data_IF_116090783946
#
_entry.id   IF_116090783946
#
_cell.length_a   1.000
_cell.length_b   1.000
_cell.length_c   1.000
_cell.angle_alpha   90.00
_cell.angle_beta   90.00
_cell.angle_gamma   90.00
#
_symmetry.space_group_name_H-M   'P 1'
#
loop_
_entity.id
_entity.type
_entity.pdbx_description
1 polymer ?
#
# COMPACT_ATOMS: atom_id res chain seq x y z
N UNK A 1 2.78 32.71 -24.92
CA UNK A 1 2.62 31.63 -25.66
C UNK A 1 2.88 30.54 -24.54
N UNK A 2 1.96 29.43 -25.59
CA UNK A 2 0.75 28.60 -25.02
C UNK A 2 1.30 27.54 -23.77
N UNK A 3 0.36 28.42 -22.51
CA UNK A 3 0.27 26.80 -21.33
C UNK A 3 -0.79 26.16 -22.23
N UNK A 4 -0.49 24.77 -22.46
CA UNK A 4 -1.42 23.30 -22.97
C UNK A 4 -1.90 23.02 -21.88
N UNK A 5 -2.97 22.84 -21.59
CA UNK A 5 -3.83 22.48 -20.32
C UNK A 5 -3.84 20.58 -20.31
N UNK A 6 -3.93 20.11 -19.46
CA UNK A 6 -3.32 18.66 -19.11
C UNK A 6 -5.07 18.25 -18.77
N UNK A 7 -5.29 17.76 -19.61
CA UNK A 7 -7.32 16.80 -19.65
C UNK A 7 -7.36 16.58 -17.94
N UNK A 8 -7.84 17.19 -17.29
CA UNK A 8 -8.79 16.21 -15.94
C UNK A 8 -9.71 14.89 -16.62
N UNK A 9 -8.72 13.82 -16.71
CA UNK A 9 -10.00 12.71 -17.03
C UNK A 9 -10.46 12.25 -15.88
N UNK A 10 -11.79 12.80 -15.93
CA UNK A 10 -13.10 12.15 -14.81
C UNK A 10 -13.41 10.91 -15.48
N UNK A 11 -12.71 9.93 -14.42
CA UNK A 11 -12.87 8.49 -14.78
C UNK A 11 -14.28 8.80 -13.13
N UNK A 12 -14.99 9.24 -13.02
CA UNK A 12 -16.38 8.48 -11.99
C UNK A 12 -17.22 8.09 -12.83
N UNK A 13 -16.68 6.37 -12.44
CA UNK A 13 -18.10 5.52 -12.43
C UNK A 13 -17.75 3.82 -12.17
N UNK A 14 -18.55 3.47 -10.89
CA UNK A 14 -18.08 1.36 -11.15
C UNK A 14 -17.52 1.46 -9.48
N UNK A 15 -16.20 2.16 -9.34
CA UNK A 15 -15.10 1.56 -8.59
C UNK A 15 -15.83 1.88 -6.84
N UNK A 16 -16.60 2.79 -6.79
CA UNK A 16 -17.00 3.87 -5.41
C UNK A 16 -18.36 2.92 -4.89
N UNK A 17 -18.65 2.62 -5.54
CA UNK A 17 -20.30 1.66 -4.66
C UNK A 17 -20.34 -0.03 -3.98
N UNK A 18 -18.80 -0.36 -4.19
CA UNK A 18 -18.71 -1.18 -3.64
C UNK A 18 -17.66 -1.10 -2.38
N UNK A 19 -16.55 -0.04 -2.37
CA UNK A 19 -16.11 0.81 -1.49
C UNK A 19 -16.72 1.12 -0.24
N UNK A 20 -17.82 2.00 -0.92
CA UNK A 20 -18.28 2.70 0.14
C UNK A 20 -19.30 1.47 0.79
N UNK A 21 -19.92 0.52 0.27
CA UNK A 21 -20.91 -0.02 0.51
C UNK A 21 -19.55 -1.05 2.05
N UNK A 22 -18.16 -1.15 1.77
CA UNK A 22 -17.48 -2.21 2.61
C UNK A 22 -17.61 -0.86 3.70
N UNK A 23 -17.19 0.21 3.87
CA UNK A 23 -16.61 1.39 5.00
C UNK A 23 -17.97 1.50 5.63
N UNK A 24 -19.03 1.58 5.15
CA UNK A 24 -20.50 1.98 5.90
C UNK A 24 -21.23 0.59 6.59
N UNK A 25 -20.57 -0.10 5.74
CA UNK A 25 -20.99 -1.86 6.85
C UNK A 25 -20.11 -1.65 8.19
N UNK A 26 -18.89 -1.50 8.07
CA UNK A 26 -18.04 -1.57 9.42
C UNK A 26 -18.17 -0.36 10.56
N UNK A 27 -18.45 1.44 9.65
CA UNK A 27 -18.77 2.10 10.73
C UNK A 27 -20.45 2.72 10.83
N UNK A 28 -21.12 2.19 11.95
CA UNK A 28 -22.62 2.34 12.16
C UNK A 28 -22.92 3.85 12.69
N UNK A 29 -21.20 4.83 12.57
CA UNK A 29 -21.47 5.87 13.30
C UNK A 29 -20.69 7.40 12.74
N UNK A 30 -21.56 7.82 11.46
CA UNK A 30 -21.13 9.07 11.53
C UNK A 30 -22.26 9.82 10.46
N UNK A 31 -23.57 9.75 10.61
CA UNK A 31 -24.22 10.38 9.36
C UNK A 31 -25.96 10.46 10.35
N UNK A 32 -25.58 10.48 11.13
CA UNK A 32 -27.05 11.36 11.73
C UNK A 32 -26.60 12.82 12.40
N UNK A 33 -26.65 13.47 11.31
CA UNK A 33 -26.71 15.06 11.65
C UNK A 33 -25.72 15.79 10.78
N UNK A 34 -26.31 16.06 9.57
CA UNK A 34 -26.47 17.42 8.67
C UNK A 34 -27.53 17.00 7.25
N UNK A 35 -28.81 17.54 7.53
CA UNK A 35 -30.12 18.45 6.55
C UNK A 35 -31.01 18.93 6.96
N UNK A 36 -30.52 19.86 7.19
CA UNK A 36 -31.83 21.34 7.04
C UNK A 36 -30.77 23.25 6.43
N UNK A 37 -31.06 23.06 5.68
CA UNK A 37 -30.74 24.79 5.22
C UNK A 37 -31.66 25.75 5.55
N UNK A 38 -31.34 27.02 6.16
CA UNK A 38 -31.54 28.19 6.11
C UNK A 38 -31.05 29.10 6.91
N UNK A 39 -30.54 30.23 6.66
CA UNK A 39 -30.22 31.60 6.88
C UNK A 39 -30.08 32.11 7.55
N UNK A 40 -29.41 33.25 8.11
CA UNK A 40 -29.23 34.79 8.20
C UNK A 40 -30.15 35.01 9.67
N UNK A 41 -29.37 36.02 10.71
CA UNK A 41 -29.88 36.75 11.46
C UNK A 41 -30.25 36.71 12.88
N UNK A 42 -29.22 37.16 13.73
CA UNK A 42 -29.67 37.76 15.16
C UNK A 42 -30.20 38.82 15.14
N UNK A 43 -30.57 39.23 16.00
CA UNK A 43 -30.18 39.34 17.35
C UNK A 43 -31.72 39.19 19.02
N UNK A 44 -31.39 38.85 19.90
CA UNK A 44 -31.91 39.56 21.07
C UNK A 44 -33.30 38.90 21.71
N UNK A 45 -33.17 38.76 23.22
CA UNK A 45 -34.06 38.85 24.49
C UNK A 45 -35.44 38.36 24.48
N UNK A 46 -35.42 37.71 25.70
CA UNK A 46 -36.07 37.14 26.31
C UNK A 46 -37.62 36.45 26.46
N UNK A 47 -37.93 35.39 27.19
CA UNK A 47 -39.25 34.78 27.85
C UNK A 47 -40.20 35.43 27.03
N UNK A 48 -41.08 33.72 27.22
CA UNK A 48 -41.88 33.30 27.80
C UNK A 48 -42.77 32.32 27.08
N UNK A 49 -43.54 31.18 28.63
CA UNK A 49 -44.21 30.10 28.08
C UNK A 49 -45.29 30.19 27.33
N UNK A 50 -45.69 29.30 26.62
CA UNK A 50 -46.82 28.91 26.75
C UNK A 50 -47.54 27.46 25.88
N UNK A 51 -47.63 26.40 26.68
CA UNK A 51 -48.73 24.93 26.39
C UNK A 51 -49.77 25.26 25.61
N UNK A 52 -50.02 24.39 24.53
CA UNK A 52 -51.37 23.95 23.46
C UNK A 52 -50.93 22.53 23.36
N UNK A 53 -51.89 21.73 23.38
CA UNK A 53 -51.83 20.18 23.27
C UNK A 53 -53.45 19.85 22.74
N UNK A 54 -52.69 19.21 21.59
CA UNK A 54 -54.39 18.02 21.19
C UNK A 54 -55.22 18.28 19.99
N UNK A 55 -55.15 17.42 19.04
CA UNK A 55 -56.25 16.85 18.26
C UNK A 55 -56.68 17.55 17.23
N UNK A 56 -56.92 16.67 15.90
CA UNK A 56 -57.64 15.67 15.49
C UNK A 56 -57.86 15.47 13.85
N UNK A 57 -57.95 14.80 13.06
CA UNK A 57 -58.40 14.49 11.97
C UNK A 57 -57.75 14.31 10.51
N UNK A 58 -57.53 13.44 9.87
CA UNK A 58 -57.53 12.17 8.64
C UNK A 58 -58.08 13.38 7.42
N UNK A 59 -57.52 12.23 6.52
CA UNK A 59 -57.32 11.71 5.17
C UNK A 59 -56.27 11.29 4.26
N UNK A 60 -56.20 10.17 3.95
CA UNK A 60 -55.68 9.23 2.62
C UNK A 60 -53.83 9.43 2.37
N UNK A 61 -53.49 8.47 2.14
CA UNK A 61 -53.47 7.32 1.75
C UNK A 61 -52.72 5.92 2.53
N UNK A 62 -53.20 4.79 2.51
CA UNK A 62 -52.06 3.58 2.16
C UNK A 62 -51.38 3.16 1.39
N UNK A 63 -50.02 2.72 2.15
CA UNK A 63 -49.69 1.56 1.85
C UNK A 63 -48.84 0.33 2.63
N UNK A 64 -49.62 -0.78 3.03
CA UNK A 64 -48.89 -1.09 3.98
C UNK A 64 -47.73 -1.74 4.07
N UNK A 65 -46.47 -2.42 4.29
CA UNK A 65 -45.50 -2.91 4.33
C UNK A 65 -45.62 -3.52 6.10
N UNK A 66 -46.40 -4.29 6.79
CA UNK A 66 -46.07 -4.85 7.84
C UNK A 66 -45.53 -6.41 6.96
N UNK A 67 -44.04 -6.49 7.30
CA UNK A 67 -43.56 -7.52 7.92
C UNK A 67 -42.34 -7.58 8.84
N UNK A 68 -42.61 -8.36 9.46
CA UNK A 68 -41.91 -8.52 11.55
C UNK A 68 -40.59 -8.34 10.60
N UNK A 69 -39.47 -7.23 11.23
CA UNK A 69 -38.05 -7.50 11.44
C UNK A 69 -37.91 -8.86 12.30
N UNK A 70 -37.44 -10.14 11.77
CA UNK A 70 -36.30 -10.99 12.85
C UNK A 70 -35.37 -10.18 13.13
N UNK A 71 -34.79 -10.22 14.46
CA UNK A 71 -33.66 -10.31 15.45
C UNK A 71 -32.64 -10.85 13.83
N UNK A 72 -31.52 -10.25 13.13
CA UNK A 72 -30.25 -11.18 12.07
C UNK A 72 -30.23 -11.79 13.37
N UNK A 73 -29.34 -12.77 13.36
CA UNK A 73 -28.41 -13.93 13.90
C UNK A 73 -27.22 -13.37 14.65
N UNK A 74 -27.02 -13.24 15.96
CA UNK A 74 -26.06 -12.64 16.75
C UNK A 74 -24.65 -13.66 16.48
N UNK A 75 -23.96 -13.35 15.00
CA UNK A 75 -22.76 -13.79 15.04
C UNK A 75 -22.01 -13.43 14.41
N UNK A 76 -20.36 -13.33 14.70
CA UNK A 76 -19.25 -12.51 14.85
C UNK A 76 -19.15 -12.41 13.59
N UNK A 77 -19.82 -11.34 12.32
CA UNK A 77 -19.73 -11.11 11.37
C UNK A 77 -18.67 -10.32 11.02
N UNK A 78 -17.92 -9.33 11.75
CA UNK A 78 -17.10 -8.51 11.75
C UNK A 78 -15.45 -8.71 11.69
N UNK A 79 -15.14 -9.86 12.01
CA UNK A 79 -13.28 -10.26 11.49
C UNK A 79 -12.98 -9.94 10.40
N UNK A 80 -12.42 -9.06 9.36
CA UNK A 80 -11.97 -8.80 8.61
C UNK A 80 -10.08 -9.21 8.52
N UNK A 81 -9.68 -10.27 7.35
CA UNK A 81 -8.65 -10.77 7.69
C UNK A 81 -7.74 -10.07 6.93
N UNK A 82 -6.74 -9.26 7.16
CA UNK A 82 -5.98 -8.34 6.63
C UNK A 82 -4.08 -8.81 6.23
N UNK A 83 -4.01 -9.44 4.89
CA UNK A 83 -3.13 -9.54 4.76
C UNK A 83 -1.85 -8.47 4.44
N UNK A 84 -0.56 -8.01 4.97
CA UNK A 84 0.32 -7.24 4.75
C UNK A 84 1.70 -7.87 3.97
N UNK A 85 2.67 -6.86 3.42
CA UNK A 85 3.73 -7.31 3.17
C UNK A 85 4.46 -7.16 4.50
N UNK A 86 4.86 -8.48 4.67
CA UNK A 86 5.55 -8.38 6.09
C UNK A 86 7.18 -8.11 5.19
N UNK A 87 8.01 -7.85 6.15
CA UNK A 87 9.23 -6.89 6.03
C UNK A 87 9.23 -5.45 5.22
N UNK A 88 9.01 -4.92 4.53
CA UNK A 88 8.04 -3.47 4.18
C UNK A 88 7.86 -2.77 4.57
N UNK A 89 8.46 -1.48 4.48
CA UNK A 89 7.72 -0.38 5.25
C UNK A 89 6.86 -0.28 4.65
N UNK A 90 6.45 -0.07 3.59
CA UNK A 90 4.96 -0.09 2.73
C UNK A 90 3.85 -0.60 3.52
N UNK A 91 4.22 -2.03 3.77
CA UNK A 91 3.47 -3.30 4.33
C UNK A 91 3.18 -2.55 5.70
N UNK A 92 4.01 -1.99 6.70
CA UNK A 92 4.04 -1.35 7.98
C UNK A 92 2.89 -0.57 8.21
N UNK A 93 3.39 0.40 6.90
CA UNK A 93 1.81 1.36 6.80
C UNK A 93 1.01 1.36 6.56
N UNK A 94 0.33 -0.18 5.48
CA UNK A 94 -1.21 -0.37 5.09
C UNK A 94 -1.54 -1.48 6.47
N UNK A 95 -0.55 -1.46 7.48
CA UNK A 95 -0.77 -2.59 8.28
C UNK A 95 -1.38 -0.90 9.44
N UNK A 96 -1.16 -0.06 9.55
CA UNK A 96 -1.03 0.48 10.16
C UNK A 96 -2.36 1.59 10.11
N UNK A 97 -2.41 1.86 8.63
CA UNK A 97 -3.53 2.40 8.00
C UNK A 97 -4.90 1.71 8.40
N UNK A 98 -4.93 -0.10 8.40
CA UNK A 98 -5.88 -0.46 8.96
C UNK A 98 -5.84 -0.39 9.83
N UNK A 99 -5.07 -0.53 11.06
CA UNK A 99 -5.29 -0.96 12.67
C UNK A 99 -5.92 0.42 13.22
N UNK A 100 -5.56 1.43 12.58
CA UNK A 100 -6.31 3.16 13.24
C UNK A 100 -7.79 3.20 12.61
N UNK A 101 -8.32 1.80 12.04
CA UNK A 101 -9.52 1.99 11.57
C UNK A 101 -10.28 0.63 12.37
N UNK A 102 -9.79 -0.22 12.12
CA UNK A 102 -10.37 -1.78 12.26
C UNK A 102 -9.94 -2.11 13.77
N UNK A 103 -8.84 -1.84 14.20
CA UNK A 103 -8.36 -2.14 15.72
C UNK A 103 -8.20 -3.55 15.94
N UNK A 104 -9.07 -4.13 17.40
CA UNK A 104 -9.32 -5.59 16.96
C UNK A 104 -10.41 -6.07 15.96
N UNK A 105 -11.03 -5.71 15.79
CA UNK A 105 -11.85 -6.18 14.85
C UNK A 105 -11.16 -7.09 13.73
N UNK A 106 -10.19 -6.84 13.55
CA UNK A 106 -9.65 -7.58 12.47
C UNK A 106 -8.57 -8.29 13.08
N UNK A 107 -7.79 -9.37 11.56
CA UNK A 107 -6.73 -10.15 11.99
C UNK A 107 -5.70 -9.66 11.18
N UNK A 108 -4.81 -9.15 11.45
CA UNK A 108 -3.62 -8.77 10.56
C UNK A 108 -2.37 -9.93 10.49
N UNK A 109 -2.06 -10.33 9.26
CA UNK A 109 -1.76 -11.73 9.02
C UNK A 109 -0.30 -10.99 8.15
N UNK A 110 0.75 -11.16 8.59
CA UNK A 110 2.37 -10.95 7.92
C UNK A 110 2.05 -11.94 6.33
N UNK A 111 2.33 -11.45 5.00
CA UNK A 111 2.25 -12.33 4.31
C UNK A 111 3.63 -12.35 3.41
N UNK A 112 4.59 -13.01 2.81
CA UNK A 112 5.65 -12.96 2.14
C UNK A 112 4.90 -14.15 0.52
N UNK A 113 5.84 -13.25 -0.42
CA UNK A 113 5.31 -14.19 -1.93
C UNK A 113 6.09 -15.94 -1.34
N UNK A 114 5.29 -16.48 -1.76
CA UNK A 114 5.63 -18.21 -1.56
C UNK A 114 5.06 -18.54 0.18
N UNK A 115 4.67 -18.00 0.80
CA UNK A 115 3.76 -18.55 1.67
C UNK A 115 2.79 -19.39 1.72
N UNK A 116 2.89 -20.18 2.35
CA UNK A 116 1.36 -21.31 2.51
C UNK A 116 0.49 -20.28 2.80
N UNK A 117 -0.65 -20.75 1.83
CA UNK A 117 -1.75 -19.43 2.39
C UNK A 117 -2.62 -20.04 3.41
N UNK A 118 -3.21 -19.57 4.22
CA UNK A 118 -4.80 -19.94 5.07
C UNK A 118 -5.67 -20.86 4.50
N UNK A 119 -6.12 -22.02 4.98
CA UNK A 119 -7.07 -22.91 4.66
C UNK A 119 -8.68 -22.34 4.60
N UNK A 120 -9.31 -22.71 3.83
CA UNK A 120 -10.79 -22.32 3.18
C UNK A 120 -11.36 -21.66 4.47
N UNK A 121 -11.17 -23.45 5.38
CA UNK A 121 -12.13 -22.71 6.45
C UNK A 121 -12.01 -21.86 7.27
N UNK A 122 -10.49 -21.26 7.77
CA UNK A 122 -10.30 -19.87 8.45
C UNK A 122 -10.92 -18.87 7.72
N UNK A 123 -11.04 -18.71 6.59
CA UNK A 123 -11.29 -17.56 5.31
C UNK A 123 -12.99 -17.88 5.09
N UNK A 124 -13.64 -18.56 4.94
CA UNK A 124 -15.11 -18.95 4.80
C UNK A 124 -16.09 -17.80 5.60
N UNK A 125 -16.57 -16.58 5.21
CA UNK A 125 -17.37 -16.09 5.03
C UNK A 125 -16.67 -15.25 5.93
N UNK A 126 -15.67 -14.52 6.14
CA UNK A 126 -14.60 -13.72 6.30
C UNK A 126 -14.87 -12.29 5.03
N UNK A 127 -14.28 -11.21 5.56
CA UNK A 127 -13.97 -10.72 4.29
C UNK A 127 -12.44 -10.34 4.78
N UNK A 128 -11.87 -10.32 3.57
CA UNK A 128 -10.44 -10.41 3.22
C UNK A 128 -9.97 -9.22 2.46
N UNK A 129 -8.64 -8.81 3.11
CA UNK A 129 -7.88 -7.40 2.38
C UNK A 129 -6.93 -7.80 2.06
N UNK A 130 -6.09 -7.00 1.18
CA UNK A 130 -4.64 -7.43 0.32
C UNK A 130 -4.38 -6.26 0.42
N UNK A 131 -2.99 -6.09 1.06
CA UNK A 131 -2.44 -4.69 1.06
C UNK A 131 -0.84 -4.62 1.18
N UNK A 132 -0.33 -3.79 -0.21
CA UNK A 132 0.99 -3.67 -0.24
C UNK A 132 1.25 -5.38 -0.97
N UNK A 133 0.69 -6.23 -1.08
CA UNK A 133 0.49 -7.88 -1.54
C UNK A 133 -0.55 -8.45 -2.32
N UNK A 134 -0.38 -9.39 -2.85
CA UNK A 134 -1.21 -9.98 -3.87
C UNK A 134 -1.08 -11.62 -3.72
N UNK A 135 -2.10 -12.30 -3.52
CA UNK A 135 -1.41 -14.14 -3.97
C UNK A 135 -1.71 -13.98 -5.29
N UNK A 136 -1.72 -15.30 -5.86
CA UNK A 136 -1.63 -15.47 -7.47
C UNK A 136 -3.19 -15.45 -7.66
N UNK A 137 -3.89 -15.30 -9.18
CA UNK A 137 -4.95 -15.09 -9.35
C UNK A 137 -5.85 -16.48 -8.83
N UNK A 138 -5.01 -17.34 -8.94
CA UNK A 138 -6.61 -18.98 -9.01
C UNK A 138 -6.42 -19.27 -7.46
N UNK A 139 -5.65 -18.92 -6.62
CA UNK A 139 -5.70 -18.82 -5.34
C UNK A 139 -6.71 -17.44 -4.89
N UNK A 140 -6.77 -16.35 -5.14
CA UNK A 140 -7.93 -15.41 -5.06
C UNK A 140 -8.99 -15.67 -5.57
N UNK A 141 -9.27 -16.02 -6.58
CA UNK A 141 -10.69 -16.69 -7.59
C UNK A 141 -11.14 -18.07 -6.47
N UNK A 142 -10.25 -18.57 -6.03
CA UNK A 142 -11.39 -19.88 -5.09
C UNK A 142 -11.39 -19.35 -3.39
N UNK A 143 -10.74 -18.13 -3.20
CA UNK A 143 -11.16 -17.53 -1.98
C UNK A 143 -12.56 -16.77 -2.33
N UNK A 144 -12.40 -16.16 -3.92
CA UNK A 144 -13.67 -15.39 -3.74
C UNK A 144 -14.99 -16.49 -3.91
N UNK A 145 -14.89 -17.89 -3.52
CA UNK A 145 -16.11 -18.88 -3.47
C UNK A 145 -16.34 -19.06 -2.90
N UNK A 146 -15.63 -18.85 -1.06
CA UNK A 146 -15.51 -19.30 0.35
C UNK A 146 -15.38 -17.99 0.98
N UNK A 147 -15.01 -16.66 0.76
CA UNK A 147 -15.18 -15.54 1.26
C UNK A 147 -16.65 -14.69 1.25
N UNK A 148 -16.99 -13.68 1.87
CA UNK A 148 -18.07 -12.69 2.06
C UNK A 148 -17.73 -12.26 1.26
N UNK A 149 -16.18 -11.30 0.96
CA UNK A 149 -15.50 -10.36 0.02
C UNK A 149 -14.01 -10.69 0.05
N UNK A 150 -13.64 -10.40 -1.25
CA UNK A 150 -12.23 -10.60 -0.98
C UNK A 150 -11.56 -8.84 -1.78
N UNK A 151 -11.03 -8.74 -1.10
CA UNK A 151 -10.09 -6.75 -1.94
C UNK A 151 -8.76 -6.96 -2.06
N UNK A 152 -8.29 -6.53 -3.20
CA UNK A 152 -6.67 -6.18 -3.08
C UNK A 152 -6.82 -4.72 -3.71
N UNK A 153 -5.52 -4.15 -2.79
CA UNK A 153 -5.38 -3.03 -3.46
C UNK A 153 -3.88 -2.74 -2.80
N UNK A 154 -2.98 -2.85 -4.39
CA UNK A 154 -1.78 -2.89 -4.40
C UNK A 154 -1.28 -2.23 -5.24
N UNK A 155 -0.10 -1.87 -5.60
CA UNK A 155 1.05 -1.07 -6.94
C UNK A 155 2.09 -2.59 -7.45
N UNK A 156 2.09 -3.09 -7.19
CA UNK A 156 3.10 -3.71 -7.47
C UNK A 156 2.59 -4.24 -9.03
N UNK A 157 3.60 -4.00 -9.87
CA UNK A 157 3.47 -4.19 -11.39
C UNK A 157 2.77 -5.22 -12.09
N UNK A 158 3.64 -6.50 -11.07
CA UNK A 158 3.57 -7.56 -11.85
C UNK A 158 1.97 -8.58 -11.01
N UNK A 159 1.57 -7.98 -9.96
CA UNK A 159 0.06 -8.36 -9.36
C UNK A 159 -0.46 -7.60 -10.29
N UNK A 160 -0.74 -6.37 -10.91
CA UNK A 160 -1.54 -5.96 -11.38
C UNK A 160 -1.63 -6.66 -12.84
N UNK A 161 -0.85 -7.02 -13.68
CA UNK A 161 -0.86 -7.68 -14.69
C UNK A 161 -1.80 -9.21 -14.41
N UNK A 162 -0.96 -9.37 -13.33
CA UNK A 162 -1.88 -11.34 -12.89
C UNK A 162 -3.08 -11.01 -12.38
N UNK A 163 -3.71 -10.09 -11.98
CA UNK A 163 -5.38 -9.69 -11.59
C UNK A 163 -5.85 -8.55 -12.64
N UNK A 164 -5.57 -8.67 -13.77
CA UNK A 164 -6.17 -7.92 -14.27
C UNK A 164 -7.48 -8.59 -14.64
N UNK A 165 -8.36 -7.62 -15.00
CA UNK A 165 -10.38 -8.00 -14.96
C UNK A 165 -11.14 -8.69 -14.08
N UNK A 166 -10.41 -8.77 -12.91
CA UNK A 166 -10.73 -9.07 -11.78
C UNK A 166 -11.58 -7.84 -11.22
N UNK A 167 -12.45 -7.67 -10.55
CA UNK A 167 -13.32 -6.75 -9.66
C UNK A 167 -12.91 -6.60 -8.21
N UNK A 168 -13.06 -5.67 -7.92
CA UNK A 168 -12.42 -5.18 -6.08
C UNK A 168 -11.11 -5.81 -5.85
N UNK A 169 -10.18 -5.24 -6.80
CA UNK A 169 -8.94 -4.81 -7.35
C UNK A 169 -8.26 -3.92 -7.42
N UNK A 170 -8.04 -3.09 -6.62
CA UNK A 170 -7.61 -1.45 -6.83
C UNK A 170 -5.71 -1.70 -7.16
N UNK A 171 -5.34 -0.93 -8.14
CA UNK A 171 -4.11 -0.79 -8.49
C UNK A 171 -3.82 0.28 -8.68
N UNK A 172 -2.90 0.99 -8.44
CA UNK A 172 -1.85 2.39 -8.50
C UNK A 172 -0.42 2.49 -8.56
N UNK A 173 -0.13 2.43 -9.93
CA UNK A 173 1.66 2.25 -9.86
C UNK A 173 2.40 3.42 -9.45
N UNK A 174 1.38 4.88 -9.13
CA UNK A 174 2.21 5.75 -9.30
C UNK A 174 2.47 6.13 -7.52
N UNK A 175 1.39 5.18 -6.54
CA UNK A 175 1.29 5.66 -5.49
C UNK A 175 1.88 4.25 -4.35
N UNK A 176 2.73 4.66 -3.43
CA UNK A 176 3.37 3.29 -2.46
C UNK A 176 1.61 2.75 -1.99
N UNK A 177 1.68 1.28 -1.03
CA UNK A 177 1.34 0.70 -0.93
C UNK A 177 1.00 1.28 0.64
N UNK A 178 1.56 2.38 1.56
CA UNK A 178 0.65 2.67 2.69
C UNK A 178 0.01 3.68 2.36
N UNK A 179 0.68 4.53 1.00
CA UNK A 179 -0.58 5.43 0.75
C UNK A 179 -1.89 5.09 0.42
N UNK A 180 -1.69 4.23 -0.95
CA UNK A 180 -3.22 3.20 -1.14
C UNK A 180 -4.05 2.50 0.36
N UNK A 181 -3.12 2.12 1.18
CA UNK A 181 -4.05 1.65 2.55
C UNK A 181 -4.83 2.73 3.21
N UNK A 182 -3.80 3.86 3.16
CA UNK A 182 -4.07 5.23 3.68
C UNK A 182 -5.44 5.33 3.44
N UNK A 183 -5.68 5.74 2.03
CA UNK A 183 -6.70 6.46 0.72
C UNK A 183 -7.89 5.38 1.03
N UNK A 184 -7.72 3.69 1.32
CA UNK A 184 -8.92 3.44 1.75
C UNK A 184 -9.33 3.32 2.65
N UNK A 185 -8.85 2.79 4.08
CA UNK A 185 -8.91 2.97 5.27
C UNK A 185 -9.95 4.21 5.71
N UNK A 186 -8.74 5.42 5.26
CA UNK A 186 -9.17 6.99 5.56
C UNK A 186 -9.41 8.52 4.24
N UNK A 187 -10.50 7.48 3.84
CA UNK A 187 -10.09 8.78 2.22
C UNK A 187 -11.10 10.19 2.68
N UNK A 188 -11.58 10.41 3.61
CA UNK A 188 -11.96 11.49 4.06
C UNK A 188 -10.75 12.40 4.62
N UNK A 189 -9.73 11.76 5.34
CA UNK A 189 -8.13 12.23 6.00
C UNK A 189 -7.13 12.38 5.31
N UNK A 190 -6.68 13.60 5.30
CA UNK A 190 -5.45 14.05 4.36
C UNK A 190 -4.36 12.84 4.73
N UNK A 191 -3.24 12.60 4.35
CA UNK A 191 -2.31 11.41 4.36
C UNK A 191 -1.43 11.81 5.43
N UNK A 192 -1.04 11.34 6.53
CA UNK A 192 -0.07 11.67 7.13
C UNK A 192 0.97 11.71 6.85
N UNK A 193 1.86 12.97 7.06
CA UNK A 193 3.35 13.23 6.61
C UNK A 193 4.23 12.19 6.91
N UNK A 194 4.45 11.09 7.84
CA UNK A 194 5.40 10.30 7.70
C UNK A 194 5.07 9.03 6.39
N UNK A 195 3.50 9.02 6.57
CA UNK A 195 3.32 8.27 5.05
C UNK A 195 3.89 8.51 3.83
N UNK A 196 3.43 9.92 3.70
CA UNK A 196 4.22 10.61 2.78
C UNK A 196 5.78 10.51 2.33
N UNK A 197 6.48 10.29 3.81
CA UNK A 197 8.09 9.58 3.79
C UNK A 197 8.03 8.74 3.21
N UNK A 198 7.23 7.53 3.49
CA UNK A 198 7.15 6.18 2.61
C UNK A 198 6.81 6.23 1.21
N UNK A 199 6.51 6.90 0.74
CA UNK A 199 5.78 7.04 -0.62
C UNK A 199 7.56 7.57 -1.08
N UNK A 200 8.34 8.78 -0.25
CA UNK A 200 8.85 8.96 -1.33
C UNK A 200 10.74 8.39 -1.45
N UNK A 201 10.38 6.94 -0.81
CA UNK A 201 11.46 5.86 -1.35
C UNK A 201 13.10 6.52 -0.59
N UNK A 202 13.62 7.50 -0.54
CA UNK A 202 14.36 8.24 0.34
C UNK A 202 14.59 7.78 1.85
N UNK A 203 13.57 7.83 2.59
CA UNK A 203 13.17 7.67 3.66
C UNK A 203 13.27 6.26 4.44
N UNK A 204 12.98 5.21 3.62
CA UNK A 204 13.20 3.77 3.75
C UNK A 204 14.40 2.95 4.56
N UNK A 205 15.61 3.50 4.88
CA UNK A 205 16.48 3.47 5.33
C UNK A 205 16.33 3.93 7.38
N UNK A 206 15.58 4.91 7.49
CA UNK A 206 15.26 6.11 8.60
C UNK A 206 14.06 4.90 8.98
N UNK A 207 13.45 4.64 9.19
CA UNK A 207 11.90 4.18 9.68
C UNK A 207 12.71 2.72 10.30
N UNK A 208 13.29 1.97 9.81
CA UNK A 208 14.35 0.84 10.18
C UNK A 208 14.26 0.60 11.33
N UNK A 209 14.49 1.94 11.99
CA UNK A 209 15.30 2.10 13.69
C UNK A 209 14.65 2.08 14.69
N UNK A 210 13.93 1.19 15.02
CA UNK A 210 13.00 0.63 16.52
C UNK A 210 11.50 0.18 16.28
N UNK A 211 11.15 -0.75 15.39
CA UNK A 211 9.84 -1.63 15.51
C UNK A 211 9.52 -1.96 16.93
N UNK A 212 10.46 -2.27 17.83
CA UNK A 212 10.03 -2.49 19.35
C UNK A 212 9.04 -1.79 20.27
N UNK A 213 9.41 -0.53 20.06
CA UNK A 213 8.52 0.65 21.05
C UNK A 213 7.65 0.71 20.26
N UNK A 214 6.64 0.93 19.30
CA UNK A 214 5.31 1.23 18.83
C UNK A 214 4.35 0.26 18.84
N UNK A 215 4.43 -1.07 19.77
CA UNK A 215 3.73 -2.10 20.22
C UNK A 215 2.43 -1.34 21.61
N UNK A 216 2.43 0.16 21.73
CA UNK A 216 1.52 0.21 22.57
C UNK A 216 1.18 2.18 22.52
N UNK A 217 0.58 2.33 20.95
CA UNK A 217 0.24 3.64 20.97
C UNK A 217 -1.61 3.43 20.75
N UNK A 218 -2.28 3.08 21.90
CA UNK A 218 -3.82 3.28 21.93
C UNK A 218 -3.73 4.78 22.48
N UNK A 219 -3.95 5.67 22.25
CA UNK A 219 -4.89 6.97 22.53
C UNK A 219 -3.77 8.10 22.37
N UNK A 220 -3.25 8.33 21.91
CA UNK A 220 -2.39 9.68 21.69
C UNK A 220 -1.54 10.42 20.51
N UNK A 221 -2.04 10.89 19.40
CA UNK A 221 -1.79 11.66 18.37
C UNK A 221 -0.90 12.49 18.75
N UNK A 222 -0.73 12.93 19.67
CA UNK A 222 0.73 13.94 20.13
C UNK A 222 1.70 12.95 20.48
N UNK A 223 2.30 11.70 20.74
CA UNK A 223 3.19 10.97 20.76
C UNK A 223 3.76 10.25 19.43
N UNK A 224 3.10 10.48 18.58
CA UNK A 224 3.20 9.65 16.89
C UNK A 224 3.86 10.65 16.63
N UNK A 225 3.27 12.21 16.67
CA UNK A 225 4.30 12.93 15.79
C UNK A 225 5.51 13.49 17.14
N UNK A 226 5.91 13.28 17.95
CA UNK A 226 6.97 13.71 18.80
C UNK A 226 7.65 12.78 18.03
N UNK A 227 7.46 11.03 18.07
CA UNK A 227 8.32 10.07 17.54
C UNK A 227 8.44 10.48 15.87
N UNK A 228 7.70 10.53 15.25
CA UNK A 228 8.17 11.06 13.89
C UNK A 228 9.03 12.04 13.85
N UNK A 229 8.90 13.25 14.56
CA UNK A 229 10.06 14.38 14.44
C UNK A 229 11.44 14.29 14.77
N UNK A 230 11.41 13.40 15.93
CA UNK A 230 13.07 12.80 16.30
C UNK A 230 13.62 11.80 15.19
N UNK A 231 12.49 10.63 14.87
CA UNK A 231 13.01 9.84 13.38
C UNK A 231 13.55 10.53 12.24
N UNK A 232 12.85 11.53 12.15
CA UNK A 232 13.35 12.80 10.80
C UNK A 232 14.37 13.09 11.54
N UNK A 233 14.54 13.94 12.33
CA UNK A 233 15.86 14.33 13.07
C UNK A 233 17.24 13.67 12.57
N UNK A 234 16.95 12.13 13.48
CA UNK A 234 18.16 11.13 13.46
C UNK A 234 18.38 10.87 11.73
N UNK A 235 17.33 10.82 11.40
CA UNK A 235 17.51 9.99 9.53
C UNK A 235 18.75 10.82 8.77
N UNK A 236 18.16 12.39 9.20
CA UNK A 236 18.76 13.13 8.11
C UNK A 236 20.63 13.18 8.85
N UNK A 237 20.93 12.62 9.46
CA UNK A 237 22.60 12.68 9.76
C UNK A 237 23.01 10.94 9.38
N UNK A 238 22.20 10.50 9.84
CA UNK A 238 21.88 9.00 9.14
C UNK A 238 22.39 9.07 7.81
N UNK A 239 21.42 9.57 6.78
CA UNK A 239 21.41 9.69 5.60
C UNK A 239 22.91 10.02 4.54
N UNK A 240 23.77 11.02 6.07
CA UNK A 240 25.13 11.68 5.18
C UNK A 240 26.27 10.55 5.30
N UNK A 241 26.15 9.67 5.77
CA UNK A 241 26.85 8.33 6.54
C UNK A 241 26.40 7.56 5.18
N UNK A 242 25.10 6.98 5.08
CA UNK A 242 24.81 6.16 4.70
C UNK A 242 24.77 6.57 2.74
N UNK A 243 24.95 7.78 2.35
CA UNK A 243 25.36 8.71 1.39
C UNK A 243 27.18 8.20 0.86
N UNK A 244 27.77 8.07 1.92
CA UNK A 244 29.37 8.11 1.78
C UNK A 244 29.59 6.80 1.39
N UNK A 245 28.98 5.79 2.36
CA UNK A 245 29.34 4.25 1.83
C UNK A 245 28.64 3.86 0.76
N UNK A 246 26.75 4.41 0.13
CA UNK A 246 26.74 4.17 -0.87
C UNK A 246 27.81 4.69 -1.82
N UNK A 247 28.42 5.75 -1.83
CA UNK A 247 29.26 5.82 -2.85
C UNK A 247 31.13 5.58 -2.75
N UNK A 248 31.25 5.01 -1.31
CA UNK A 248 32.34 4.44 -1.63
C UNK A 248 32.31 2.99 -2.18
N UNK A 249 30.87 2.48 -2.15
CA UNK A 249 30.63 1.05 -2.74
C UNK A 249 30.26 1.30 -3.89
N UNK A 250 29.95 2.62 -4.47
CA UNK A 250 30.42 2.53 -5.99
C UNK A 250 31.51 2.88 -6.84
N UNK A 251 32.03 3.29 -6.11
CA UNK A 251 33.83 3.22 -6.65
C UNK A 251 34.65 2.07 -6.96
N UNK A 252 33.55 0.78 -6.47
CA UNK A 252 34.40 -0.40 -6.88
C UNK A 252 33.32 -1.10 -7.97
N UNK A 253 32.36 0.09 -8.64
CA UNK A 253 31.80 -0.79 -9.37
C UNK A 253 32.66 -0.92 -10.83
N UNK A 254 32.78 -1.37 -11.70
CA UNK A 254 33.11 -1.76 -12.92
C UNK A 254 32.54 -1.90 -14.05
N UNK A 255 32.48 -0.75 -15.35
CA UNK A 255 31.70 -1.06 -16.39
C UNK A 255 31.88 -2.90 -17.32
N UNK A 256 30.37 -3.22 -17.87
CA UNK A 256 30.62 -4.40 -18.47
C UNK A 256 29.35 -4.16 -19.44
N UNK A 257 29.31 -5.39 -20.44
CA UNK A 257 28.20 -5.26 -21.50
C UNK A 257 27.74 -6.29 -21.06
N UNK A 258 26.37 -6.13 -21.00
CA UNK A 258 25.27 -7.97 -20.77
C UNK A 258 25.38 -8.35 -22.23
N UNK A 259 25.67 -9.61 -22.04
CA UNK A 259 25.95 -10.48 -22.76
C UNK A 259 24.79 -10.93 -23.71
N UNK A 260 25.28 -10.77 -25.22
CA UNK A 260 24.01 -10.46 -26.41
C UNK A 260 22.88 -9.73 -26.23
N UNK A 261 23.46 -8.06 -26.04
CA UNK A 261 23.03 -7.08 -25.64
C UNK A 261 24.27 -5.72 -26.13
N UNK A 262 23.70 -5.17 -26.22
CA UNK A 262 24.50 -3.64 -26.15
C UNK A 262 24.03 -2.58 -24.90
N UNK A 263 23.99 -3.71 -23.72
CA UNK A 263 23.70 -2.18 -22.47
C UNK A 263 24.62 -2.48 -21.77
N UNK A 264 25.40 -1.34 -21.73
CA UNK A 264 26.67 -0.59 -20.85
C UNK A 264 26.07 -1.05 -19.23
N UNK A 265 26.45 -1.78 -18.60
CA UNK A 265 26.02 -2.18 -17.23
C UNK A 265 27.16 -1.83 -16.11
N UNK A 266 26.84 -0.89 -15.29
CA UNK A 266 27.91 -0.73 -13.95
C UNK A 266 27.53 -1.98 -12.98
N UNK A 267 28.20 -2.61 -12.44
CA UNK A 267 28.32 -3.77 -11.90
C UNK A 267 29.10 -3.47 -10.83
N UNK A 268 28.33 -3.93 -9.67
CA UNK A 268 29.09 -3.40 -7.84
C UNK A 268 28.85 -4.97 -7.61
N UNK A 269 29.75 -5.74 -6.29
CA UNK A 269 29.35 -6.71 -5.43
C UNK A 269 28.53 -5.89 -4.08
N UNK A 270 28.09 -6.26 -4.05
CA UNK A 270 27.17 -5.52 -2.62
C UNK A 270 26.33 -6.11 -1.70
N UNK A 271 26.68 -6.93 -0.49
CA UNK A 271 25.35 -7.34 0.27
C UNK A 271 24.63 -6.81 1.39
N UNK A 272 24.94 -4.79 1.08
CA UNK A 272 24.17 -3.94 1.66
C UNK A 272 24.15 -3.06 0.61
N UNK A 273 22.26 -2.32 1.05
CA UNK A 273 22.20 -1.07 0.08
C UNK A 273 21.86 -1.66 -1.87
N UNK A 274 21.45 -2.58 -2.02
CA UNK A 274 21.40 -3.04 -3.23
C UNK A 274 20.25 -2.05 -4.08
N UNK A 275 19.41 -1.33 -3.09
CA UNK A 275 18.82 0.01 -4.09
C UNK A 275 19.26 1.36 -4.23
N UNK A 276 20.24 1.50 -3.10
CA UNK A 276 20.30 2.89 -2.88
C UNK A 276 21.93 2.68 -3.73
N UNK A 277 22.94 1.79 -3.86
CA UNK A 277 23.39 1.67 -4.74
C UNK A 277 23.22 1.45 -6.53
N UNK A 278 22.33 0.76 -6.37
CA UNK A 278 22.06 0.31 -7.90
C UNK A 278 21.74 1.78 -9.04
N UNK A 279 20.70 2.69 -7.40
CA UNK A 279 20.26 4.11 -8.23
C UNK A 279 21.41 4.93 -8.17
N UNK A 280 22.18 5.17 -7.43
CA UNK A 280 23.77 5.94 -7.78
C UNK A 280 24.57 5.41 -9.10
N UNK A 281 24.24 4.20 -9.13
CA UNK A 281 24.92 3.68 -10.68
C UNK A 281 24.16 3.94 -11.74
N UNK A 282 23.28 3.37 -12.04
CA UNK A 282 22.11 3.87 -13.02
C UNK A 282 22.00 5.32 -13.08
N UNK A 283 22.55 6.22 -12.22
CA UNK A 283 22.64 7.96 -12.12
C UNK A 283 23.81 8.37 -13.56
N UNK A 284 24.73 7.27 -13.57
CA UNK A 284 26.29 7.52 -14.43
C UNK A 284 25.82 6.77 -16.13
N UNK A 285 27.36 7.06 -16.18
CA UNK A 285 27.38 7.03 -17.31
C UNK A 285 27.27 5.24 -17.88
N UNK A 286 25.45 5.03 -18.11
CA UNK A 286 25.57 3.21 -18.48
C UNK A 286 24.08 3.36 -18.96
N UNK A 287 23.61 2.19 -18.71
CA UNK A 287 22.27 1.91 -19.35
C UNK A 287 21.72 1.89 -17.99
N UNK A 288 21.97 0.76 -17.18
CA UNK A 288 21.40 0.58 -15.80
C UNK A 288 22.76 0.09 -14.86
N UNK A 289 22.27 0.27 -13.78
CA UNK A 289 23.11 -0.24 -12.43
C UNK A 289 22.61 -1.59 -12.09
N UNK A 290 24.00 -2.75 -11.60
CA UNK A 290 23.94 -4.01 -11.28
C UNK A 290 24.76 -4.05 -10.15
N UNK A 291 23.72 -4.94 -8.99
CA UNK A 291 24.12 -5.02 -7.84
C UNK A 291 24.49 -6.04 -7.53
N UNK A 292 24.86 -6.72 -7.24
CA UNK A 292 24.78 -8.20 -6.57
C UNK A 292 25.50 -8.88 -5.49
N UNK A 293 25.01 -9.90 -5.13
CA UNK A 293 26.29 -10.78 -3.91
C UNK A 293 25.48 -11.98 -3.84
N UNK A 294 26.83 -12.86 -3.10
CA UNK A 294 26.54 -14.66 -2.98
C UNK A 294 25.89 -14.90 -1.85
N UNK A 295 24.56 -15.19 -2.14
CA UNK A 295 23.99 -15.71 -0.91
C UNK A 295 24.52 -17.28 -0.35
N UNK A 296 25.25 -17.52 0.75
CA UNK A 296 25.58 -18.93 1.00
C UNK A 296 24.48 -19.80 1.13
N UNK A 297 23.19 -18.91 2.31
CA UNK A 297 22.66 -19.87 2.34
C UNK A 297 21.37 -20.91 0.96
N UNK A 298 21.06 -19.92 0.12
CA UNK A 298 20.95 -20.16 -0.82
C UNK A 298 21.50 -20.61 -2.00
N UNK A 299 23.28 -20.79 -1.74
CA UNK A 299 24.24 -21.27 -2.86
C UNK A 299 23.35 -20.65 -4.29
N UNK A 300 23.55 -19.45 -4.08
CA UNK A 300 23.02 -18.77 -5.47
C UNK A 300 23.45 -16.83 -5.08
N UNK A 301 23.45 -16.59 -6.41
CA UNK A 301 23.82 -14.67 -5.90
C UNK A 301 22.07 -14.54 -6.14
N UNK A 302 22.03 -13.60 -5.65
CA UNK A 302 21.20 -12.51 -5.68
C UNK A 302 21.46 -11.27 -6.35
N UNK A 303 20.57 -10.77 -7.34
CA UNK A 303 20.92 -9.81 -8.67
C UNK A 303 20.23 -8.73 -8.34
N UNK A 304 20.16 -7.28 -8.36
CA UNK A 304 19.13 -6.10 -8.48
C UNK A 304 19.68 -5.28 -9.56
N UNK A 305 18.57 -4.92 -10.09
CA UNK A 305 19.19 -3.83 -11.58
C UNK A 305 18.10 -2.38 -10.93
N UNK A 306 18.82 -2.08 -11.54
CA UNK A 306 18.35 0.08 -11.03
C UNK A 306 18.57 0.80 -12.44
N UNK A 307 17.90 1.24 -12.54
CA UNK A 307 17.40 2.16 -14.05
C UNK A 307 16.96 3.14 -13.68
N UNK A 308 16.55 4.61 -14.81
CA UNK A 308 15.88 5.44 -14.97
C UNK A 308 14.83 5.50 -16.05
N UNK A 309 13.86 6.40 -16.05
CA UNK A 309 13.08 6.30 -16.97
C UNK A 309 13.29 6.69 -18.71
N UNK A 310 14.65 7.42 -18.53
CA UNK A 310 15.01 7.77 -20.21
C UNK A 310 16.00 6.13 -20.35
N UNK A 311 15.98 5.73 -19.66
CA UNK A 311 16.97 4.29 -19.98
C UNK A 311 16.42 3.40 -20.36
N UNK A 312 17.21 1.92 -20.14
CA UNK A 312 17.06 0.61 -20.42
C UNK A 312 15.42 0.15 -19.27
N UNK A 313 14.88 -0.34 -19.81
CA UNK A 313 13.68 -1.23 -19.28
C UNK A 313 13.97 -2.52 -18.66
N UNK A 314 14.57 -2.55 -17.13
CA UNK A 314 15.34 -3.22 -16.53
C UNK A 314 14.36 -4.76 -16.08
N UNK A 315 13.50 -4.26 -15.78
CA UNK A 315 12.13 -5.42 -15.70
C UNK A 315 11.58 -6.20 -17.13
N UNK A 316 12.15 -5.84 -18.40
CA UNK A 316 12.56 -6.55 -19.18
C UNK A 316 13.44 -7.53 -19.67
N UNK A 317 14.33 -7.18 -19.11
CA UNK A 317 15.69 -8.04 -19.12
C UNK A 317 15.82 -8.77 -17.97
N UNK A 318 15.39 -8.35 -16.83
CA UNK A 318 15.40 -9.71 -15.67
C UNK A 318 14.88 -11.03 -16.21
N UNK A 319 13.88 -10.40 -16.75
CA UNK A 319 12.41 -11.78 -16.90
C UNK A 319 13.61 -12.80 -17.75
N UNK A 320 14.18 -12.58 -18.52
CA UNK A 320 15.15 -13.40 -19.39
C UNK A 320 15.83 -14.41 -18.55
N UNK A 321 16.22 -14.22 -17.08
CA UNK A 321 16.43 -14.54 -16.39
C UNK A 321 15.81 -15.49 -15.08
N UNK A 322 14.27 -15.29 -15.65
CA UNK A 322 13.32 -15.95 -14.59
C UNK A 322 12.78 -14.67 -13.42
N UNK A 323 13.33 -13.49 -13.34
CA UNK A 323 13.12 -12.37 -12.49
C UNK A 323 11.85 -11.51 -12.72
N UNK A 324 11.80 -10.31 -12.19
CA UNK A 324 10.32 -9.94 -12.13
C UNK A 324 10.71 -8.53 -11.32
N UNK A 325 9.90 -7.37 -11.52
CA UNK A 325 10.09 -6.25 -10.74
C UNK A 325 9.27 -4.90 -11.67
N UNK A 326 9.55 -3.90 -11.44
CA UNK A 326 9.15 -2.80 -12.07
C UNK A 326 10.26 -2.04 -12.97
N UNK A 327 9.90 -1.29 -14.11
CA UNK A 327 10.58 -0.80 -15.10
C UNK A 327 12.45 -0.16 -15.05
N UNK A 328 12.32 0.70 -14.09
CA UNK A 328 13.34 1.01 -12.62
C UNK A 328 13.86 0.10 -11.86
N UNK A 329 13.22 -1.14 -11.31
CA UNK A 329 13.77 -1.66 -10.33
C UNK A 329 13.06 -3.18 -10.28
N UNK A 330 14.32 -4.00 -10.77
CA UNK A 330 14.12 -5.62 -10.78
C UNK A 330 15.05 -6.43 -10.64
N UNK A 331 15.16 -7.34 -9.99
CA UNK A 331 16.09 -8.57 -9.98
C UNK A 331 15.56 -9.70 -10.05
N UNK A 332 16.46 -10.69 -9.92
CA UNK A 332 16.41 -12.20 -10.38
C UNK A 332 17.48 -13.08 -9.03
N UNK A 333 17.12 -14.10 -9.40
CA UNK A 333 18.10 -15.19 -8.63
C UNK A 333 19.47 -15.50 -9.62
N UNK A 334 20.17 -15.70 -9.13
CA UNK A 334 20.96 -16.46 -10.46
C UNK A 334 21.73 -17.38 -9.61
N UNK A 335 21.50 -19.07 -10.41
CA UNK A 335 21.88 -19.82 -9.67
C UNK A 335 23.50 -20.08 -9.63
N UNK A 336 24.05 -19.34 -9.39
CA UNK A 336 25.62 -19.63 -9.78
C UNK A 336 26.49 -19.15 -8.54
N UNK A 337 27.54 -18.90 -8.75
CA UNK A 337 28.39 -18.65 -7.65
C UNK A 337 28.76 -16.44 -7.86
N UNK A 338 29.11 -16.45 -9.27
CA UNK A 338 29.03 -15.51 -9.92
C UNK A 338 28.55 -14.68 -10.83
N UNK A 339 28.75 -13.57 -11.29
CA UNK A 339 27.77 -13.19 -12.08
C UNK A 339 28.62 -13.01 -13.66
N UNK A 340 29.46 -13.30 -13.71
CA UNK A 340 30.50 -13.19 -15.01
C UNK A 340 29.99 -13.74 -15.90
N UNK A 341 29.22 -14.80 -16.56
CA UNK A 341 28.65 -15.37 -17.36
C UNK A 341 27.55 -14.79 -17.69
N UNK A 342 27.08 -13.72 -17.20
CA UNK A 342 25.91 -11.98 -17.53
C UNK A 342 26.65 -11.62 -18.90
N UNK A 343 27.88 -11.06 -18.52
CA UNK A 343 28.61 -10.40 -19.51
C UNK A 343 29.70 -11.11 -20.55
N UNK A 344 29.93 -10.09 -21.55
CA UNK A 344 30.69 -10.60 -22.52
C UNK A 344 32.43 -9.98 -22.17
#
# INVERSE_FOLDING_TARGET
MFAVPIPVCTARSKATNSLIAWLDSISPLSRAKQFSPASTQQPSTSSSTISIAVSSISHLARINFSRRCQPLPSFDLLTAITFLGNVSVDGFGARFAAELLLGKKATYLPAVYNDTPPPDNVLKGKRIGMFDFSFDRKLIEQWRGVAELVVVVDHHKTAQDNLQELDQVHFDLTKSGARLAWEFFHPDKPLPKFMAYIEDRVCMSIIAVRPRKFRRVHGHNVHLKLLVDEAITNGTQLLAVLNDKVMQICSNATTRTLRDTHHKVLVVNSPVFPSEVGQELASRDCDFGLVWFYDANRKSCRVSARSHDEKADVSEIVKRFGGGGHRNAAGFTWNQKNVDDLFD
#
